data_IF_033905594303
#
_entry.id   IF_033905594303
#
_cell.length_a   1.000
_cell.length_b   1.000
_cell.length_c   1.000
_cell.angle_alpha   90.00
_cell.angle_beta   90.00
_cell.angle_gamma   90.00
#
_symmetry.space_group_name_H-M   'P 1'
#
loop_
_entity.id
_entity.type
_entity.pdbx_description
1 polymer ?
#
# COMPACT_ATOMS: atom_id res chain seq x y z
N UNK A 1 -6.25 10.49 -24.26
CA UNK A 1 -7.08 11.13 -23.23
C UNK A 1 -5.92 12.11 -22.40
N UNK A 2 -6.30 13.00 -22.58
CA UNK A 2 -5.38 14.30 -21.70
C UNK A 2 -6.61 14.13 -19.89
N UNK A 3 -6.00 13.52 -19.68
CA UNK A 3 -6.52 13.24 -17.55
C UNK A 3 -6.14 14.78 -17.42
N UNK A 4 -7.07 15.53 -16.82
CA UNK A 4 -6.74 17.08 -16.20
C UNK A 4 -6.79 17.09 -14.99
N UNK A 5 -5.27 17.09 -14.54
CA UNK A 5 -5.30 17.34 -12.73
C UNK A 5 -6.61 18.17 -12.13
N UNK A 6 -7.45 17.10 -11.21
CA UNK A 6 -8.17 18.63 -10.63
C UNK A 6 -7.80 18.81 -9.44
N UNK A 7 -7.35 20.55 -9.10
CA UNK A 7 -6.69 21.04 -7.67
C UNK A 7 -7.69 19.73 -6.47
N UNK A 8 -7.35 19.68 -5.91
CA UNK A 8 -7.77 18.89 -4.88
C UNK A 8 -7.50 19.46 -3.30
N UNK A 9 -8.60 20.34 -2.75
CA UNK A 9 -7.82 20.74 -1.35
C UNK A 9 -8.84 19.79 0.05
N UNK A 10 -7.61 19.16 0.44
CA UNK A 10 -7.74 18.12 1.55
C UNK A 10 -8.08 18.56 2.82
N UNK A 11 -8.68 18.37 3.64
CA UNK A 11 -8.75 18.69 5.31
C UNK A 11 -8.72 17.13 6.02
N UNK A 12 -7.66 16.82 6.13
CA UNK A 12 -7.55 15.08 6.30
C UNK A 12 -7.60 15.39 8.53
N UNK A 13 -8.47 15.12 8.87
CA UNK A 13 -8.64 14.79 10.58
C UNK A 13 -8.27 13.49 10.42
N UNK A 14 -7.21 12.97 10.71
CA UNK A 14 -6.22 11.69 10.75
C UNK A 14 -6.46 11.67 12.45
N UNK A 15 -7.36 10.71 13.06
CA UNK A 15 -7.30 10.60 14.41
C UNK A 15 -6.31 8.90 14.31
N UNK A 16 -4.64 9.36 14.27
CA UNK A 16 -3.61 8.06 13.94
C UNK A 16 -3.21 8.05 15.37
N UNK A 17 -3.60 7.28 16.24
CA UNK A 17 -2.90 6.24 17.18
C UNK A 17 -2.85 4.98 16.35
N UNK A 18 -2.41 4.58 16.46
CA UNK A 18 -2.14 2.91 16.02
C UNK A 18 -1.14 2.64 17.71
N UNK A 19 -1.80 3.13 18.37
CA UNK A 19 -0.99 2.68 19.68
C UNK A 19 -2.07 1.09 19.83
N UNK A 20 -1.60 0.22 20.06
CA UNK A 20 -2.33 -0.84 20.14
C UNK A 20 -2.38 -1.00 21.87
N UNK A 21 -3.56 -1.20 22.30
CA UNK A 21 -3.64 -1.36 23.91
C UNK A 21 -3.80 -2.64 24.09
N UNK A 22 -2.69 -3.16 25.11
CA UNK A 22 -2.82 -4.69 25.44
C UNK A 22 -3.64 -4.87 26.45
N UNK A 23 -4.89 -5.79 25.99
CA UNK A 23 -5.98 -6.21 26.93
C UNK A 23 -5.72 -7.39 27.72
N UNK A 24 -4.66 -8.38 27.21
CA UNK A 24 -4.19 -9.44 27.86
C UNK A 24 -2.67 -9.80 28.04
N UNK A 25 -2.75 -10.17 29.04
CA UNK A 25 -0.98 -10.05 28.67
C UNK A 25 -0.26 -11.18 29.87
N UNK A 26 -0.39 -12.33 30.01
CA UNK A 26 -0.69 -13.33 30.99
C UNK A 26 0.02 -15.05 30.01
N UNK A 27 0.46 -15.65 30.97
CA UNK A 27 0.77 -17.46 30.51
C UNK A 27 1.45 -17.32 29.35
N UNK A 28 2.06 -16.91 28.42
CA UNK A 28 2.93 -16.09 27.42
C UNK A 28 1.63 -16.01 26.40
N UNK A 29 0.70 -15.54 26.24
CA UNK A 29 -0.21 -14.98 25.52
C UNK A 29 -0.64 -13.28 25.71
N UNK A 30 -0.21 -12.68 24.83
CA UNK A 30 -0.47 -10.87 24.67
C UNK A 30 -1.16 -10.85 23.47
N UNK A 31 -2.65 -10.19 23.82
CA UNK A 31 -3.61 -9.73 22.90
C UNK A 31 -3.70 -8.46 22.64
N UNK A 32 -3.85 -7.76 21.77
CA UNK A 32 -3.20 -6.11 21.73
C UNK A 32 -4.58 -5.50 20.18
N UNK A 33 -5.55 -5.02 21.15
CA UNK A 33 -6.93 -4.02 20.61
C UNK A 33 -5.81 -2.60 19.46
N UNK A 34 -5.63 -2.68 18.40
CA UNK A 34 -5.46 -1.80 17.85
C UNK A 34 -6.98 -0.87 16.46
N UNK A 35 -6.65 0.19 16.77
CA UNK A 35 -7.78 1.35 15.62
C UNK A 35 -7.56 2.39 15.16
N UNK A 36 -7.87 2.99 14.34
CA UNK A 36 -8.38 4.31 14.08
C UNK A 36 -9.46 4.72 12.91
N UNK A 37 -9.75 5.94 13.77
CA UNK A 37 -10.55 6.64 13.44
C UNK A 37 -10.23 7.76 12.06
N UNK A 38 -10.76 7.69 11.14
CA UNK A 38 -10.00 8.84 10.01
C UNK A 38 -11.27 9.20 9.27
N UNK A 39 -11.29 10.64 9.01
CA UNK A 39 -12.14 11.58 8.21
C UNK A 39 -10.95 12.14 7.22
N UNK A 40 -12.00 12.32 5.85
CA UNK A 40 -11.55 13.28 5.05
C UNK A 40 -12.84 14.21 5.00
N UNK A 41 -12.40 15.59 4.86
CA UNK A 41 -13.22 16.20 4.35
C UNK A 41 -12.01 17.36 2.77
N UNK A 42 -13.20 16.52 1.66
CA UNK A 42 -12.16 16.44 0.02
C UNK A 42 -13.34 17.53 -0.43
N UNK A 43 -12.83 18.47 -1.22
CA UNK A 43 -13.49 18.91 -2.73
C UNK A 43 -12.56 18.99 -3.92
N UNK A 44 -13.26 17.80 -4.94
CA UNK A 44 -12.97 17.43 -5.63
C UNK A 44 -13.25 18.35 -7.28
N UNK A 45 -12.24 18.37 -7.96
CA UNK A 45 -12.92 19.10 -9.20
C UNK A 45 -12.64 18.42 -9.82
N UNK A 46 -13.33 17.54 -10.80
CA UNK A 46 -13.53 16.33 -11.76
C UNK A 46 -14.25 17.07 -13.33
N UNK A 47 -12.76 17.10 -13.95
CA UNK A 47 -13.41 17.48 -15.71
C UNK A 47 -13.71 16.21 -16.49
N UNK A 48 -15.62 15.81 -16.62
CA UNK A 48 -15.59 14.97 -17.24
C UNK A 48 -15.85 15.63 -18.92
N UNK A 49 -14.72 14.66 -19.90
CA UNK A 49 -14.68 14.64 -21.35
C UNK A 49 -16.03 13.92 -21.89
N UNK A 50 -16.51 14.52 -23.11
CA UNK A 50 -17.78 13.54 -23.57
C UNK A 50 -17.42 13.07 -24.96
N UNK A 51 -17.72 12.05 -25.39
CA UNK A 51 -17.35 11.70 -26.99
C UNK A 51 -16.84 12.65 -28.05
N UNK A 52 -17.21 13.77 -27.78
CA UNK A 52 -17.44 15.44 -28.69
C UNK A 52 -16.03 16.22 -28.03
N UNK A 53 -15.35 15.68 -26.86
CA UNK A 53 -14.21 16.54 -26.51
C UNK A 53 -14.67 17.87 -26.02
N UNK A 54 -15.89 17.61 -25.47
CA UNK A 54 -16.46 18.74 -24.43
C UNK A 54 -16.47 18.28 -22.90
N UNK A 55 -15.86 19.56 -22.06
CA UNK A 55 -15.96 19.25 -20.88
C UNK A 55 -16.94 20.12 -19.74
N UNK A 56 -17.36 19.39 -18.61
CA UNK A 56 -18.20 19.62 -17.86
C UNK A 56 -17.30 19.53 -16.37
N UNK A 57 -17.62 20.18 -15.95
CA UNK A 57 -17.04 20.75 -14.47
C UNK A 57 -17.50 19.96 -13.40
N UNK A 58 -17.80 19.19 -12.58
CA UNK A 58 -18.20 18.49 -11.65
C UNK A 58 -17.11 18.98 -10.26
N UNK A 59 -17.89 19.80 -9.17
CA UNK A 59 -16.91 20.13 -8.35
C UNK A 59 -17.99 19.65 -6.97
N UNK A 60 -17.07 18.55 -6.12
CA UNK A 60 -18.32 17.91 -5.31
C UNK A 60 -17.49 18.03 -4.21
N UNK A 61 -18.15 18.48 -3.29
CA UNK A 61 -17.62 18.47 -1.51
C UNK A 61 -18.37 17.25 -0.87
N UNK A 62 -17.01 16.15 -0.33
CA UNK A 62 -17.50 15.30 0.62
C UNK A 62 -16.47 15.31 1.64
N UNK A 63 -17.20 14.91 2.81
CA UNK A 63 -16.95 14.16 4.07
C UNK A 63 -17.43 12.79 4.19
N UNK A 64 -15.63 12.50 4.06
CA UNK A 64 -15.96 10.46 3.86
C UNK A 64 -14.90 10.09 4.97
N UNK A 65 -15.03 8.76 5.12
CA UNK A 65 -14.37 7.52 6.10
C UNK A 65 -13.28 7.47 5.24
N UNK A 66 -11.84 7.69 5.59
CA UNK A 66 -10.52 7.24 5.02
C UNK A 66 -10.23 6.60 5.92
N UNK A 67 -10.82 5.28 5.66
CA UNK A 67 -10.03 3.89 6.18
C UNK A 67 -10.19 3.65 7.35
N UNK A 68 -11.03 4.23 8.21
CA UNK A 68 -11.38 3.83 9.75
C UNK A 68 -11.30 2.35 9.76
N UNK A 69 -10.58 1.97 11.02
CA UNK A 69 -10.00 0.23 11.20
C UNK A 69 -10.20 0.12 12.95
N UNK A 70 -10.65 -1.29 12.91
CA UNK A 70 -9.83 -1.94 13.95
C UNK A 70 -9.71 -3.42 13.88
N UNK A 71 -8.90 -3.82 14.79
CA UNK A 71 -8.26 -5.24 14.94
C UNK A 71 -7.90 -6.15 15.76
N UNK A 72 -7.87 -6.84 15.78
CA UNK A 72 -6.85 -7.67 17.21
C UNK A 72 -5.57 -8.64 16.67
N UNK A 73 -4.55 -8.14 17.29
CA UNK A 73 -3.27 -9.25 16.98
C UNK A 73 -3.24 -9.87 18.27
N UNK A 74 -2.86 -11.66 18.10
CA UNK A 74 -2.41 -12.14 19.20
C UNK A 74 -1.18 -12.68 18.96
N UNK A 75 -0.21 -12.65 19.77
CA UNK A 75 1.07 -13.83 19.76
C UNK A 75 0.84 -14.63 21.52
N UNK A 76 1.35 -15.58 20.80
CA UNK A 76 1.45 -16.90 21.96
C UNK A 76 2.80 -17.67 22.20
N UNK A 77 3.59 -17.19 22.76
CA UNK A 77 4.66 -17.87 23.05
C UNK A 77 4.55 -19.29 23.26
N UNK A 78 5.48 -19.98 22.47
CA UNK A 78 5.17 -21.61 22.66
C UNK A 78 6.83 -21.71 22.90
N UNK A 79 6.79 -23.06 22.89
CA UNK A 79 8.44 -23.77 23.53
C UNK A 79 9.36 -23.48 22.64
N UNK A 80 11.14 -23.27 23.03
CA UNK A 80 11.90 -23.44 22.36
C UNK A 80 11.98 -22.05 21.02
N UNK A 81 11.65 -20.86 22.07
CA UNK A 81 11.56 -19.88 21.23
C UNK A 81 10.80 -19.39 20.38
N UNK A 82 9.82 -20.56 19.72
CA UNK A 82 8.54 -19.83 18.85
C UNK A 82 7.85 -19.58 19.47
N UNK A 83 7.15 -19.16 18.46
CA UNK A 83 5.88 -18.30 18.99
C UNK A 83 4.22 -18.64 17.76
N UNK A 84 3.15 -18.73 18.12
CA UNK A 84 1.93 -18.39 17.10
C UNK A 84 1.92 -16.79 17.35
N UNK A 85 1.55 -16.17 16.21
CA UNK A 85 0.56 -15.18 15.77
C UNK A 85 -0.92 -15.32 15.30
N UNK A 86 -1.33 -14.00 15.30
CA UNK A 86 -2.67 -14.09 14.45
C UNK A 86 -3.24 -12.42 14.46
N UNK A 87 -3.54 -12.12 13.60
CA UNK A 87 -4.07 -10.56 12.99
C UNK A 87 -5.56 -10.79 12.10
N UNK A 88 -6.08 -9.99 13.12
CA UNK A 88 -7.33 -9.88 12.37
C UNK A 88 -7.45 -8.10 12.56
N UNK A 89 -8.09 -7.34 11.02
CA UNK A 89 -8.31 -6.47 10.86
C UNK A 89 -9.42 -5.69 9.85
N UNK A 90 -10.44 -5.34 10.75
CA UNK A 90 -11.90 -4.84 9.76
C UNK A 90 -11.39 -3.16 9.45
N UNK A 91 -11.55 -3.45 8.35
CA UNK A 91 -11.92 -1.49 7.53
C UNK A 91 -13.12 -1.45 7.14
N UNK A 92 -13.79 0.08 7.22
CA UNK A 92 -14.37 0.58 7.05
C UNK A 92 -14.61 0.68 5.20
N UNK A 93 -15.48 0.44 3.83
CA UNK A 93 -15.29 0.54 2.75
C UNK A 93 -15.60 2.16 2.61
N UNK A 94 -14.82 3.36 2.06
CA UNK A 94 -14.87 4.06 1.80
C UNK A 94 -15.15 4.57 -0.18
N UNK A 95 -15.19 3.53 -1.13
CA UNK A 95 -15.33 3.62 -2.15
C UNK A 95 -16.57 2.94 -2.86
N UNK A 96 -17.27 1.83 -2.12
CA UNK A 96 -18.58 1.27 -2.95
C UNK A 96 -19.57 1.43 -2.08
N UNK A 97 -19.53 2.46 -1.20
CA UNK A 97 -20.81 2.73 -0.17
C UNK A 97 -21.20 4.14 -0.64
N UNK A 98 -22.92 4.19 -0.47
CA UNK A 98 -23.19 5.32 -0.89
C UNK A 98 -23.13 6.37 0.62
N UNK A 99 -23.07 5.84 1.42
CA UNK A 99 -23.30 6.68 2.82
C UNK A 99 -21.46 7.11 3.33
N UNK A 100 -20.79 7.14 2.59
CA UNK A 100 -19.20 7.37 2.39
C UNK A 100 -18.36 6.52 3.95
N UNK A 101 -19.37 5.77 4.80
CA UNK A 101 -18.86 4.80 6.12
C UNK A 101 -18.84 3.31 5.96
N UNK A 102 -19.97 2.68 4.71
CA UNK A 102 -20.01 1.76 3.75
C UNK A 102 -19.84 0.58 4.89
N UNK A 103 -19.42 -0.57 3.78
CA UNK A 103 -19.38 -2.11 3.83
C UNK A 103 -17.85 -2.10 5.38
N UNK A 104 -18.03 -3.07 6.61
CA UNK A 104 -17.18 -3.60 7.25
C UNK A 104 -16.57 -4.84 6.00
N UNK A 105 -15.50 -4.60 6.21
CA UNK A 105 -14.50 -5.82 5.42
C UNK A 105 -13.26 -6.11 5.88
N UNK A 106 -12.91 -7.49 6.12
CA UNK A 106 -12.02 -7.89 6.81
C UNK A 106 -10.94 -7.64 5.52
N UNK A 107 -9.84 -7.15 6.16
CA UNK A 107 -8.84 -6.33 5.87
C UNK A 107 -7.50 -6.95 5.45
N UNK A 108 -7.25 -8.01 6.61
CA UNK A 108 -6.35 -8.87 7.26
C UNK A 108 -6.88 -10.03 8.04
N UNK A 109 -6.47 -11.32 7.78
CA UNK A 109 -7.28 -12.16 8.46
C UNK A 109 -5.86 -13.52 7.76
N UNK A 110 -4.87 -13.36 8.82
CA UNK A 110 -3.96 -14.54 8.86
C UNK A 110 -3.51 -14.77 9.88
N UNK A 111 -2.31 -16.12 10.54
CA UNK A 111 -2.23 -16.53 11.55
C UNK A 111 -0.40 -16.89 11.04
N UNK A 112 0.16 -17.60 11.51
CA UNK A 112 1.55 -17.77 11.63
C UNK A 112 2.39 -18.40 12.52
N UNK A 113 3.63 -18.95 12.61
CA UNK A 113 4.32 -19.31 13.84
C UNK A 113 5.68 -18.91 13.10
N UNK A 114 6.33 -18.13 13.99
CA UNK A 114 7.93 -17.16 14.04
C UNK A 114 8.70 -18.04 14.92
N UNK A 115 10.14 -17.40 14.81
CA UNK A 115 11.02 -17.53 15.83
C UNK A 115 12.20 -16.37 15.85
N UNK A 116 12.58 -15.74 16.83
CA UNK A 116 13.64 -14.63 16.23
C UNK A 116 14.90 -15.26 15.73
N UNK A 117 15.58 -16.52 15.88
CA UNK A 117 16.11 -16.89 14.74
C UNK A 117 15.87 -17.06 13.62
N UNK A 118 14.73 -17.64 13.05
CA UNK A 118 14.31 -18.15 11.69
C UNK A 118 13.39 -17.05 11.22
N UNK A 119 12.85 -16.05 11.71
CA UNK A 119 11.77 -15.36 11.29
C UNK A 119 10.16 -16.14 11.06
N UNK A 120 9.41 -15.15 10.62
CA UNK A 120 7.66 -15.10 10.86
C UNK A 120 7.72 -16.02 9.12
N UNK A 121 6.96 -16.63 9.39
CA UNK A 121 5.96 -17.41 7.97
C UNK A 121 3.86 -17.73 8.42
N UNK A 122 4.07 -16.72 7.52
CA UNK A 122 2.62 -16.57 7.68
C UNK A 122 1.37 -16.91 6.80
N UNK A 123 0.28 -17.01 7.02
CA UNK A 123 -0.86 -17.82 6.12
C UNK A 123 -2.28 -16.94 5.98
N UNK A 124 -2.67 -16.16 4.88
CA UNK A 124 -3.82 -15.76 5.34
C UNK A 124 -4.30 -14.49 4.10
N UNK A 125 -5.18 -14.15 4.47
CA UNK A 125 -5.09 -12.41 3.97
C UNK A 125 -4.50 -11.09 4.54
N UNK A 126 -3.56 -11.26 4.01
CA UNK A 126 -2.39 -9.86 4.01
C UNK A 126 -1.63 -9.36 3.37
N UNK A 127 -0.84 -8.56 3.35
CA UNK A 127 0.13 -7.81 2.69
C UNK A 127 0.91 -8.54 2.16
N UNK A 128 1.57 -8.40 0.92
CA UNK A 128 2.91 -9.12 0.36
C UNK A 128 3.73 -8.22 0.89
N UNK A 129 5.19 -8.57 0.60
CA UNK A 129 6.50 -7.43 0.25
C UNK A 129 6.31 -5.84 0.13
N UNK A 130 5.48 -6.05 -1.51
CA UNK A 130 5.43 -5.04 -2.23
C UNK A 130 4.56 -3.72 -1.77
N UNK A 131 3.72 -4.07 -0.55
CA UNK A 131 2.98 -2.95 0.11
C UNK A 131 4.62 -2.11 0.67
N UNK A 132 5.58 -2.79 1.20
CA UNK A 132 6.67 -2.16 1.93
C UNK A 132 7.48 -1.17 0.91
N UNK A 133 7.25 -0.70 -0.20
CA UNK A 133 8.16 -0.76 -0.97
C UNK A 133 7.64 0.60 -1.67
N UNK A 134 7.30 1.25 -0.90
CA UNK A 134 7.22 2.74 -0.99
C UNK A 134 7.84 4.02 0.32
N UNK A 135 8.51 4.99 0.52
CA UNK A 135 8.91 6.00 1.43
C UNK A 135 8.14 7.54 1.25
N UNK A 136 7.36 7.64 0.09
CA UNK A 136 6.80 8.61 0.11
C UNK A 136 5.85 8.93 1.20
N UNK A 137 5.22 10.32 1.34
CA UNK A 137 4.60 10.57 2.14
C UNK A 137 2.94 10.47 1.55
N UNK A 138 1.93 10.04 1.41
CA UNK A 138 0.87 9.50 0.79
C UNK A 138 -0.16 8.76 1.67
N UNK A 139 -0.83 9.24 2.74
CA UNK A 139 -2.06 9.39 3.59
C UNK A 139 -3.22 8.16 3.13
N UNK A 140 -3.66 9.13 1.97
CA UNK A 140 -4.67 8.49 1.67
C UNK A 140 -5.21 8.29 -0.02
N UNK A 141 -4.24 9.13 -0.92
CA UNK A 141 -4.67 8.96 -2.16
C UNK A 141 -4.19 7.73 -3.42
N UNK A 142 -3.06 7.00 -2.61
CA UNK A 142 -2.38 5.75 -3.27
C UNK A 142 -1.85 6.68 -4.33
N UNK A 143 -0.91 7.62 -4.20
CA UNK A 143 -0.35 8.27 -5.51
C UNK A 143 0.72 7.14 -6.04
N UNK A 144 1.56 6.73 -5.20
CA UNK A 144 2.60 5.76 -6.03
C UNK A 144 1.68 4.14 -6.38
N UNK A 145 2.04 3.92 -7.81
CA UNK A 145 1.23 3.18 -8.07
C UNK A 145 1.32 1.63 -8.23
N UNK A 146 2.33 1.43 -6.99
CA UNK A 146 2.99 0.25 -6.91
C UNK A 146 2.19 -1.16 -6.95
N UNK A 147 0.92 -1.36 -6.65
CA UNK A 147 -0.37 -2.43 -7.21
C UNK A 147 -0.20 -2.79 -8.39
N UNK A 148 0.27 -1.59 -9.47
CA UNK A 148 0.22 -2.21 -10.66
C UNK A 148 1.45 -2.91 -11.54
N UNK A 149 2.61 -2.79 -10.31
CA UNK A 149 3.75 -3.39 -10.94
C UNK A 149 4.04 -4.95 -10.14
N UNK A 150 3.57 -4.90 -8.92
CA UNK A 150 3.73 -6.17 -8.35
C UNK A 150 2.49 -6.10 -6.92
N UNK A 151 1.91 -7.07 -6.79
CA UNK A 151 0.68 -7.21 -5.95
C UNK A 151 0.76 -6.84 -4.88
N UNK A 152 0.43 -5.70 -3.79
CA UNK A 152 0.37 -5.38 -2.53
C UNK A 152 0.05 -5.96 -1.26
N UNK A 153 -1.24 -7.01 -1.79
CA UNK A 153 -1.72 -7.87 -0.92
C UNK A 153 -2.50 -8.70 -1.48
N UNK A 154 -3.10 -10.07 -1.18
CA UNK A 154 -3.37 -10.78 -1.55
C UNK A 154 -4.21 -11.14 -0.64
N UNK A 155 -5.86 -12.24 -1.08
CA UNK A 155 -6.43 -12.93 -0.03
C UNK A 155 -6.12 -14.24 0.46
N UNK A 156 -5.29 -15.04 -0.49
CA UNK A 156 -4.61 -16.06 0.13
C UNK A 156 -3.02 -16.24 0.09
N UNK A 157 -2.36 -15.53 0.98
CA UNK A 157 -0.87 -15.39 0.51
C UNK A 157 -0.23 -16.62 1.61
N UNK A 158 0.88 -16.97 1.29
CA UNK A 158 2.22 -17.16 2.48
C UNK A 158 2.91 -16.48 2.15
N UNK A 159 3.76 -16.00 3.60
CA UNK A 159 4.19 -14.81 3.55
C UNK A 159 5.46 -15.26 4.33
N UNK A 160 6.74 -14.91 4.13
CA UNK A 160 7.80 -15.26 5.13
C UNK A 160 8.60 -13.87 5.21
N UNK A 161 9.20 -13.63 6.45
CA UNK A 161 9.74 -12.33 6.64
C UNK A 161 10.69 -12.86 7.56
N UNK A 162 11.96 -12.55 7.34
CA UNK A 162 13.28 -12.52 7.88
C UNK A 162 13.98 -11.67 8.83
N UNK A 163 14.27 -11.31 9.90
CA UNK A 163 14.77 -10.03 10.66
C UNK A 163 16.22 -10.03 11.55
N UNK A 164 16.73 -11.74 11.20
CA UNK A 164 17.54 -12.06 12.24
C UNK A 164 18.89 -11.08 11.86
N UNK A 165 19.21 -10.51 11.45
CA UNK A 165 20.35 -9.37 10.58
C UNK A 165 19.63 -7.93 11.16
N UNK A 166 20.53 -6.94 12.30
CA UNK A 166 20.04 -5.82 12.39
C UNK A 166 19.71 -4.67 10.90
N UNK A 167 18.75 -3.97 10.94
CA UNK A 167 18.69 -3.14 10.11
C UNK A 167 18.22 -3.96 8.87
N UNK A 168 18.47 -5.20 8.51
CA UNK A 168 18.07 -5.88 7.37
C UNK A 168 17.02 -6.98 7.34
N UNK A 169 15.49 -6.49 6.75
CA UNK A 169 14.42 -7.40 6.64
C UNK A 169 14.84 -7.95 5.21
N UNK A 170 14.42 -9.22 4.87
CA UNK A 170 14.54 -10.43 4.06
C UNK A 170 13.09 -10.80 4.16
N UNK A 171 12.08 -10.65 3.07
CA UNK A 171 11.12 -11.17 1.95
C UNK A 171 10.65 -11.60 1.27
N UNK A 172 9.61 -12.78 1.67
CA UNK A 172 9.08 -14.11 0.50
C UNK A 172 8.11 -13.48 0.65
N UNK A 173 6.97 -14.23 -0.47
CA UNK A 173 5.86 -14.09 -0.27
C UNK A 173 5.01 -14.66 -1.70
N UNK A 174 4.28 -15.68 -1.70
CA UNK A 174 3.17 -16.29 -2.56
C UNK A 174 1.84 -16.40 -2.80
N UNK A 175 1.34 -15.66 -3.63
CA UNK A 175 0.48 -15.09 -3.89
C UNK A 175 -0.63 -16.79 -4.56
N UNK A 176 -1.86 -16.68 -3.86
CA UNK A 176 -2.61 -18.20 -4.53
C UNK A 176 -3.84 -17.41 -5.40
N UNK A 177 -4.54 -18.09 -6.07
CA UNK A 177 -5.05 -17.41 -7.28
C UNK A 177 -6.59 -16.32 -6.49
N UNK A 178 -6.63 -15.41 -7.23
CA UNK A 178 -7.44 -15.21 -6.81
C UNK A 178 -8.57 -13.93 -7.71
N UNK A 179 -9.71 -13.77 -7.79
CA UNK A 179 -10.71 -13.17 -9.04
C UNK A 179 -11.27 -11.94 -8.52
N UNK A 180 -10.90 -11.85 -6.83
CA UNK A 180 -11.74 -10.70 -6.18
C UNK A 180 -10.67 -9.94 -5.56
N UNK A 181 -10.76 -8.66 -5.19
CA UNK A 181 -9.92 -7.67 -4.34
C UNK A 181 -10.33 -8.32 -3.14
N UNK A 182 -9.63 -7.42 -1.51
CA UNK A 182 -9.94 -8.05 -0.39
C UNK A 182 -11.62 -7.16 -0.53
N UNK A 183 -12.15 -6.28 -0.86
CA UNK A 183 -13.42 -5.58 -1.01
C UNK A 183 -14.41 -6.37 -1.54
N UNK A 184 -14.34 -7.72 -2.35
CA UNK A 184 -14.66 -8.40 -3.01
C UNK A 184 -15.31 -7.85 -4.51
N UNK A 185 -14.50 -7.10 -4.66
CA UNK A 185 -14.48 -6.68 -6.43
C UNK A 185 -14.28 -7.28 -7.18
N UNK A 186 -14.76 -7.32 -8.49
CA UNK A 186 -14.14 -8.80 -9.27
C UNK A 186 -12.79 -8.11 -9.82
N UNK A 187 -11.80 -8.84 -10.28
CA UNK A 187 -10.63 -8.43 -10.48
C UNK A 187 -10.68 -8.68 -12.07
N UNK A 188 -10.29 -8.08 -13.02
CA UNK A 188 -10.28 -8.31 -14.24
C UNK A 188 -8.83 -7.55 -14.96
N UNK A 189 -8.13 -9.08 -15.61
CA UNK A 189 -8.01 -9.92 -15.12
C UNK A 189 -7.99 -10.46 -13.86
N UNK A 190 -8.31 -11.79 -13.06
CA UNK A 190 -8.19 -11.98 -12.19
C UNK A 190 -6.54 -12.18 -11.76
N UNK A 191 -6.09 -13.07 -11.04
CA UNK A 191 -4.78 -13.69 -10.35
C UNK A 191 -4.54 -14.62 -10.81
N UNK A 192 -3.84 -15.19 -11.32
CA UNK A 192 -3.58 -17.04 -11.41
C UNK A 192 -2.86 -17.51 -10.05
N UNK A 193 -1.66 -16.74 -9.90
CA UNK A 193 -1.04 -17.18 -8.99
C UNK A 193 -0.34 -15.15 -8.86
N UNK A 194 0.62 -15.19 -7.51
CA UNK A 194 1.83 -14.33 -7.95
C UNK A 194 2.82 -14.54 -6.81
N UNK A 195 3.93 -14.30 -7.12
CA UNK A 195 5.05 -14.44 -6.06
C UNK A 195 6.23 -13.49 -6.22
N UNK A 196 6.75 -12.36 -4.87
CA UNK A 196 7.47 -11.62 -4.30
C UNK A 196 8.65 -12.02 -3.64
N UNK A 197 9.65 -11.41 -4.01
CA UNK A 197 10.65 -11.89 -3.12
C UNK A 197 11.70 -10.07 -2.71
N UNK A 198 11.91 -9.84 -1.53
CA UNK A 198 12.23 -8.10 -1.63
C UNK A 198 13.54 -8.57 -0.04
N UNK A 199 13.61 -6.72 -0.24
CA UNK A 199 14.89 -6.42 0.73
C UNK A 199 14.43 -5.24 1.52
N UNK A 200 14.50 -5.04 2.53
CA UNK A 200 14.43 -3.72 3.30
C UNK A 200 15.25 -3.34 4.11
N UNK A 201 16.55 -2.17 4.19
CA UNK A 201 17.95 -2.31 4.69
C UNK A 201 17.76 -0.62 5.20
N UNK A 202 17.80 -0.52 6.45
CA UNK A 202 18.04 0.98 7.16
C UNK A 202 19.20 0.79 8.20
N UNK A 203 19.80 1.64 7.73
CA UNK A 203 21.47 1.90 8.37
C UNK A 203 21.86 3.60 8.68
N UNK A 204 21.61 4.21 9.95
CA UNK A 204 21.28 5.19 10.17
C UNK A 204 20.52 6.02 9.76
N UNK A 205 20.73 7.22 8.74
CA UNK A 205 19.66 7.82 8.48
C UNK A 205 19.33 7.28 6.32
N UNK A 206 19.96 6.47 6.38
CA UNK A 206 19.35 5.45 5.23
C UNK A 206 18.35 4.62 5.18
N UNK A 207 17.19 4.37 4.44
CA UNK A 207 16.90 3.67 4.71
C UNK A 207 16.44 2.97 2.42
N UNK A 208 16.47 2.01 2.65
CA UNK A 208 16.72 1.17 0.95
C UNK A 208 15.66 -0.09 1.24
N UNK A 209 14.97 -0.31 0.12
CA UNK A 209 14.32 -0.81 -0.35
C UNK A 209 13.94 -1.56 -1.93
N UNK A 210 14.25 -2.78 -2.02
CA UNK A 210 14.08 -3.20 -3.16
C UNK A 210 13.22 -4.69 -2.95
N UNK A 211 12.35 -5.16 -4.04
CA UNK A 211 11.75 -6.30 -4.13
C UNK A 211 11.60 -6.50 -6.23
N UNK A 212 11.31 -7.83 -6.35
CA UNK A 212 10.75 -8.03 -7.53
C UNK A 212 9.42 -9.03 -7.49
N UNK A 213 8.65 -8.74 -7.90
CA UNK A 213 8.05 -9.85 -8.57
C UNK A 213 7.60 -10.30 -9.77
N UNK A 214 6.73 -11.63 -9.97
CA UNK A 214 5.93 -11.91 -10.73
C UNK A 214 4.88 -12.54 -10.78
N UNK A 215 3.60 -12.20 -11.79
CA UNK A 215 2.15 -12.08 -11.54
C UNK A 215 1.90 -12.84 -13.07
N UNK A 216 0.68 -14.09 -12.60
CA UNK A 216 0.33 -14.14 -13.72
C UNK A 216 -1.09 -14.42 -13.80
N UNK A 217 -1.97 -13.77 -14.84
CA UNK A 217 -3.12 -13.54 -15.00
C UNK A 217 -4.36 -14.96 -15.33
N UNK A 218 -4.91 -15.11 -14.79
CA UNK A 218 -6.41 -15.78 -15.20
C UNK A 218 -6.66 -15.25 -16.41
N UNK A 219 -6.50 -16.29 -17.74
CA UNK A 219 -6.98 -15.53 -19.05
C UNK A 219 -7.76 -16.95 -19.87
N UNK A 220 -8.62 -16.63 -20.49
CA UNK A 220 -9.38 -17.82 -21.43
C UNK A 220 -8.12 -18.92 -21.93
N UNK A 221 -8.55 -19.92 -22.54
CA UNK A 221 -7.79 -20.86 -22.52
C UNK A 221 -6.49 -20.87 -24.28
N UNK A 222 -6.64 -19.69 -24.74
CA UNK A 222 -6.44 -18.77 -25.75
C UNK A 222 -4.94 -18.10 -25.94
N UNK A 223 -4.75 -18.00 -24.73
CA UNK A 223 -3.38 -16.62 -24.25
C UNK A 223 -2.72 -16.01 -22.94
N UNK A 224 -1.44 -16.46 -22.74
CA UNK A 224 -0.83 -16.02 -21.55
C UNK A 224 -0.81 -14.67 -21.52
N UNK A 225 -1.27 -14.23 -19.77
CA UNK A 225 -1.18 -12.83 -19.64
C UNK A 225 0.01 -12.86 -18.09
N UNK A 226 0.85 -12.19 -18.36
CA UNK A 226 2.11 -12.02 -17.35
C UNK A 226 2.76 -10.32 -16.87
N UNK A 227 2.58 -10.30 -15.99
CA UNK A 227 3.75 -9.16 -15.13
C UNK A 227 5.05 -9.50 -14.61
N UNK A 228 5.99 -9.05 -14.78
CA UNK A 228 7.46 -8.84 -13.99
C UNK A 228 7.41 -7.60 -13.47
N UNK A 229 7.68 -7.41 -12.19
CA UNK A 229 8.11 -6.22 -11.67
C UNK A 229 9.01 -5.98 -10.89
N UNK A 230 9.34 -4.83 -10.50
CA UNK A 230 10.54 -4.68 -9.89
C UNK A 230 9.88 -2.98 -9.46
N UNK A 231 10.27 -2.80 -7.88
CA UNK A 231 9.98 -1.76 -7.28
C UNK A 231 11.61 -1.54 -6.36
N UNK A 232 11.42 -0.21 -6.30
CA UNK A 232 12.82 0.03 -5.29
C UNK A 232 12.46 1.39 -4.63
N UNK A 233 12.97 1.81 -3.60
CA UNK A 233 12.51 2.66 -2.67
C UNK A 233 14.10 3.07 -2.04
N UNK A 234 14.41 4.46 -1.85
CA UNK A 234 15.44 5.19 -1.40
C UNK A 234 15.00 6.62 -0.22
N UNK A 235 15.26 6.65 0.72
CA UNK A 235 15.34 7.45 1.61
C UNK A 235 16.63 8.04 2.52
N UNK A 236 16.98 9.09 2.48
CA UNK A 236 17.76 9.50 3.24
C UNK A 236 17.99 10.83 4.24
N UNK A 237 17.78 10.83 5.68
CA UNK A 237 17.47 12.01 6.44
C UNK A 237 18.55 12.75 6.52
N UNK A 238 18.57 14.19 6.93
CA UNK A 238 19.08 15.41 6.81
C UNK A 238 18.72 15.91 8.18
N UNK A 239 19.23 15.46 9.33
CA UNK A 239 18.52 16.77 10.67
C UNK A 239 16.85 16.51 10.43
N UNK A 240 15.87 17.47 10.16
CA UNK A 240 14.59 17.25 9.95
C UNK A 240 14.26 17.33 8.70
N UNK A 241 14.75 17.11 7.45
CA UNK A 241 15.09 16.94 6.33
C UNK A 241 15.00 15.94 5.82
N UNK A 242 13.76 14.76 5.06
CA UNK A 242 13.84 13.81 4.53
C UNK A 242 13.77 13.80 3.01
N UNK A 243 14.75 13.38 2.27
CA UNK A 243 14.81 13.25 0.87
C UNK A 243 14.28 11.72 0.58
N UNK A 244 13.08 11.35 0.01
CA UNK A 244 12.74 10.00 -0.66
C UNK A 244 12.69 9.98 -2.06
N UNK A 245 12.60 8.41 -3.03
CA UNK A 245 12.27 8.22 -4.39
C UNK A 245 12.08 7.15 -4.43
N UNK A 246 10.90 7.20 -4.87
CA UNK A 246 10.02 5.52 -5.42
C UNK A 246 10.49 5.12 -6.47
N UNK A 247 10.68 4.51 -7.35
CA UNK A 247 10.64 3.47 -8.87
C UNK A 247 9.80 1.66 -9.01
N UNK A 248 9.38 1.82 -9.99
CA UNK A 248 8.92 0.96 -10.11
C UNK A 248 9.12 0.68 -11.53
N UNK A 249 9.75 -0.81 -12.38
CA UNK A 249 9.13 -1.04 -13.84
C UNK A 249 8.36 -2.50 -13.81
N UNK A 250 7.41 -2.40 -14.64
CA UNK A 250 7.58 -3.26 -15.43
C UNK A 250 7.12 -3.87 -16.95
N UNK A 251 7.32 -5.00 -17.04
CA UNK A 251 7.61 -5.56 -18.43
C UNK A 251 6.03 -6.58 -18.38
N UNK A 252 5.28 -6.34 -18.79
CA UNK A 252 3.23 -6.98 -19.06
C UNK A 252 3.60 -7.35 -20.16
N UNK A 253 3.29 -9.24 -20.41
CA UNK A 253 3.45 -9.82 -22.03
C UNK A 253 1.46 -10.18 -21.47
N UNK A 254 1.30 -9.75 -23.25
CA UNK A 254 -0.56 -10.43 -23.28
C UNK A 254 -0.32 -10.93 -24.56
N UNK A 255 -0.19 -12.58 -24.77
CA UNK A 255 0.16 -12.72 -25.56
C UNK A 255 1.71 -12.41 -26.78
N UNK A 256 1.31 -11.80 -27.38
CA UNK A 256 2.36 -11.66 -28.36
C UNK A 256 2.66 -9.99 -28.39
N UNK A 257 1.51 -9.32 -27.74
CA UNK A 257 1.94 -7.99 -27.14
C UNK A 257 2.55 -7.43 -26.00
N UNK A 258 3.51 -6.25 -26.02
CA UNK A 258 4.55 -6.62 -24.72
C UNK A 258 4.36 -4.85 -24.12
N UNK A 259 3.98 -4.73 -23.10
CA UNK A 259 4.03 -3.24 -22.94
C UNK A 259 5.02 -3.14 -21.71
N UNK A 260 5.86 -2.14 -21.58
CA UNK A 260 6.61 -1.59 -20.71
C UNK A 260 6.40 -0.63 -19.84
N UNK A 261 6.10 -0.76 -18.75
CA UNK A 261 5.68 0.82 -17.83
C UNK A 261 7.24 0.44 -16.61
N UNK A 262 6.97 2.00 -16.42
CA UNK A 262 7.68 2.34 -15.41
C UNK A 262 7.32 3.80 -14.93
N UNK A 263 7.58 3.86 -13.47
CA UNK A 263 7.62 4.99 -12.91
C UNK A 263 8.99 5.74 -11.91
N UNK A 264 8.68 6.81 -11.76
CA UNK A 264 9.88 7.68 -10.89
C UNK A 264 9.01 8.80 -10.12
N UNK A 265 9.08 8.34 -8.34
CA UNK A 265 8.31 9.48 -7.83
C UNK A 265 9.41 10.07 -6.82
N UNK A 266 10.07 10.98 -6.87
CA UNK A 266 10.69 12.47 -6.30
C UNK A 266 9.98 12.47 -5.32
N UNK A 267 10.42 12.36 -3.46
CA UNK A 267 9.61 13.56 -2.90
C UNK A 267 10.55 13.97 -1.71
N UNK A 268 10.19 14.61 -0.60
CA UNK A 268 10.37 14.79 0.78
C UNK A 268 9.47 15.21 1.87
N UNK A 269 10.31 15.37 2.57
CA UNK A 269 9.54 15.90 3.79
C UNK A 269 10.59 16.97 4.73
N UNK A 270 9.62 17.42 5.32
CA UNK A 270 10.40 18.59 6.06
C UNK A 270 9.50 18.98 7.51
N UNK A 271 10.52 18.32 8.80
CA UNK A 271 10.20 18.92 10.23
C UNK A 271 10.38 19.94 10.79
N UNK A 272 9.02 20.73 10.17
CA UNK A 272 9.12 22.85 10.64
C UNK A 272 9.05 22.56 12.09
N UNK A 273 8.45 21.93 13.00
CA UNK A 273 8.66 21.74 14.28
C UNK A 273 8.33 20.02 15.04
N UNK A 274 8.40 20.29 15.99
CA UNK A 274 8.22 18.63 16.63
C UNK A 274 6.94 18.29 16.12
N UNK A 275 5.71 19.13 16.02
CA UNK A 275 4.54 18.80 16.18
C UNK A 275 3.99 18.49 14.38
N UNK A 276 4.72 19.24 13.62
CA UNK A 276 4.17 19.66 12.17
C UNK A 276 5.46 19.22 11.01
N UNK A 277 5.28 18.35 10.40
CA UNK A 277 5.94 18.50 8.85
C UNK A 277 4.88 18.96 7.32
N UNK A 278 6.29 19.16 6.92
CA UNK A 278 5.30 19.64 5.26
C UNK A 278 6.22 18.80 4.48
N UNK A 279 5.16 17.49 3.27
CA UNK A 279 5.78 17.05 2.36
C UNK A 279 5.03 16.94 1.25
N UNK A 280 5.81 16.67 -0.07
CA UNK A 280 5.67 16.42 -1.34
C UNK A 280 6.22 15.44 -2.10
N UNK A 281 5.28 15.15 -2.93
CA UNK A 281 6.11 13.95 -3.79
C UNK A 281 5.79 14.94 -5.28
N UNK A 282 6.14 14.23 -6.44
CA UNK A 282 6.53 13.89 -7.95
C UNK A 282 5.74 13.05 -8.33
N UNK A 283 5.11 12.47 -9.08
CA UNK A 283 5.07 11.12 -9.72
C UNK A 283 5.11 11.51 -11.38
N UNK A 284 6.04 10.97 -11.83
CA UNK A 284 6.57 10.53 -13.35
C UNK A 284 5.80 9.24 -13.98
N UNK A 285 4.82 8.82 -14.27
CA UNK A 285 5.01 7.61 -14.99
C UNK A 285 4.63 7.34 -16.67
N UNK A 286 5.10 6.11 -17.20
CA UNK A 286 5.17 6.50 -18.51
C UNK A 286 4.92 4.55 -18.78
N UNK A 287 3.93 4.28 -19.52
CA UNK A 287 3.38 3.14 -20.17
C UNK A 287 3.74 3.27 -21.86
N UNK A 288 4.51 2.00 -22.46
CA UNK A 288 4.51 2.02 -23.91
C UNK A 288 4.22 0.71 -24.23
N UNK A 289 3.07 0.27 -24.87
CA UNK A 289 2.96 -0.80 -26.06
C UNK A 289 3.61 -0.57 -27.59
N UNK A 290 3.15 -1.60 -28.28
CA UNK A 290 3.58 -1.35 -29.41
C UNK A 290 3.33 -0.03 -30.42
N UNK A 291 1.99 0.46 -30.32
CA UNK A 291 1.56 1.59 -31.08
C UNK A 291 1.31 2.52 -29.89
N UNK A 292 1.14 2.28 -28.50
CA UNK A 292 0.76 3.64 -27.85
C UNK A 292 1.85 3.94 -26.67
N UNK A 293 1.97 4.96 -26.01
CA UNK A 293 2.75 5.81 -25.17
C UNK A 293 1.97 6.74 -24.60
N UNK A 294 1.35 5.94 -23.35
CA UNK A 294 0.77 7.33 -22.23
C UNK A 294 1.73 7.17 -20.70
N UNK A 295 1.43 8.69 -20.93
CA UNK A 295 1.90 9.72 -19.68
C UNK A 295 1.73 9.95 -18.76
N UNK A 296 1.96 9.60 -17.43
CA UNK A 296 1.08 10.46 -16.17
C UNK A 296 2.04 10.95 -15.39
N UNK A 297 1.91 12.58 -15.13
CA UNK A 297 2.22 13.46 -14.07
C UNK A 297 1.12 13.66 -12.82
N UNK A 298 1.76 13.03 -11.99
CA UNK A 298 1.19 13.65 -10.43
C UNK A 298 1.87 14.53 -9.85
N UNK A 299 1.33 15.27 -8.87
CA UNK A 299 2.12 15.92 -7.82
C UNK A 299 1.08 16.31 -6.81
N UNK A 300 1.49 16.28 -5.58
CA UNK A 300 1.42 16.47 -3.54
C UNK A 300 1.52 16.85 -3.26
N UNK A 301 1.11 17.70 -2.41
CA UNK A 301 1.42 18.60 -1.51
C UNK A 301 0.84 18.66 -0.52
N UNK A 302 1.42 18.37 1.42
CA UNK A 302 0.43 18.18 2.04
C UNK A 302 1.59 18.98 3.50
N UNK A 303 0.77 18.86 4.42
CA UNK A 303 1.41 19.18 5.73
C UNK A 303 0.26 18.74 6.87
N UNK A 304 0.99 18.04 7.74
CA UNK A 304 0.45 17.22 9.08
C UNK A 304 0.54 18.06 10.45
N UNK A 305 -0.29 18.10 11.17
CA UNK A 305 -0.25 18.85 12.77
C UNK A 305 -0.65 17.73 13.42
N UNK A 306 0.30 17.19 14.55
CA UNK A 306 0.18 16.71 15.46
C UNK A 306 -0.73 17.63 16.80
N UNK A 307 -1.90 17.22 17.24
CA UNK A 307 -2.78 18.06 17.86
C UNK A 307 -2.50 16.89 19.43
N UNK A 308 -2.49 15.70 19.47
CA UNK A 308 -1.94 15.11 20.47
C UNK A 308 -0.87 13.88 19.85
N UNK A 309 -0.60 12.90 21.07
CA UNK A 309 0.41 11.58 20.21
C UNK A 309 -0.62 10.65 19.58
N UNK A 310 -1.97 11.15 19.86
CA UNK A 310 -3.34 10.44 18.94
C UNK A 310 -3.85 11.04 18.55
N UNK A 311 -3.84 12.17 17.80
CA UNK A 311 -4.41 13.22 17.09
C UNK A 311 -3.85 13.89 15.95
N UNK A 312 -3.79 13.47 14.88
CA UNK A 312 -3.20 14.17 13.11
C UNK A 312 -3.95 15.24 12.99
#
# INVERSE_FOLDING_TARGET
>A
MKKTLAALIVTAFAASAANAAVVYDNEGTKVELNGSLRLIMEKADKKVYNAANQSTKKANSALRNAGSRFGITVKHNLDNDFYALGRLEFRFDDTTSRDKFGRLYAKRAYVGLGSKATGDITFGRQLTIADDLSQAVDYEYGFIPKSEYIPTAGTGVVRYDYKGIEGLQLSANYNFGQTNDEKGNPLKPGIKNAYAVGALYTVGDLDARLAYGHTNFETGASYAHRLDGVLASLGYKFGDFTLTGDFGYGHEKLDDAKVNKFYVAPGFAYQVVPASKVYGNYLYERAKGESDKVKTHGFLLGADYKLHKQVV
#
